data_IF_132850057537
#
_entry.id   IF_132850057537
#
_cell.length_a   1.000
_cell.length_b   1.000
_cell.length_c   1.000
_cell.angle_alpha   90.00
_cell.angle_beta   90.00
_cell.angle_gamma   90.00
#
_symmetry.space_group_name_H-M   'P 1'
#
loop_
_entity.id
_entity.type
_entity.pdbx_description
1 polymer ?
#
# COMPACT_ATOMS: atom_id res chain seq x y z
N UNK A 1 -22.58 -8.97 -22.21
CA UNK A 1 -22.63 -7.84 -20.63
C UNK A 1 -21.50 -6.68 -21.31
N UNK A 2 -21.39 -5.63 -20.35
CA UNK A 2 -20.03 -4.52 -20.76
C UNK A 2 -20.01 -4.51 -19.66
N UNK A 3 -18.23 -5.32 -18.83
CA UNK A 3 -17.44 -5.34 -17.87
C UNK A 3 -17.16 -4.19 -17.69
N UNK A 4 -17.19 -3.82 -15.96
CA UNK A 4 -16.86 -2.65 -15.79
C UNK A 4 -16.03 -3.05 -14.29
N UNK A 5 -14.77 -2.45 -14.18
CA UNK A 5 -13.34 -2.73 -13.17
C UNK A 5 -13.66 -1.19 -12.59
N UNK A 6 -12.98 -1.43 -11.48
CA UNK A 6 -12.72 0.11 -10.10
C UNK A 6 -10.61 -0.48 -10.16
N UNK A 7 -10.50 0.68 -10.46
CA UNK A 7 -9.28 0.75 -9.95
C UNK A 7 -9.30 1.96 -8.47
N UNK A 8 -8.68 1.48 -7.96
CA UNK A 8 -7.95 2.47 -6.76
C UNK A 8 -7.01 3.20 -6.27
N UNK A 9 -6.06 4.12 -7.10
CA UNK A 9 -4.65 4.22 -6.87
C UNK A 9 -4.88 5.42 -5.81
N UNK A 10 -3.88 4.80 -4.75
CA UNK A 10 -2.89 5.45 -3.77
C UNK A 10 -1.70 6.19 -4.24
N UNK A 11 -1.55 7.39 -3.91
CA UNK A 11 -0.30 8.22 -4.18
C UNK A 11 0.26 9.02 -2.77
N UNK A 12 1.18 9.16 -2.42
CA UNK A 12 2.20 9.57 -1.17
C UNK A 12 2.24 11.37 -1.53
N UNK A 13 1.58 11.80 -1.79
CA UNK A 13 0.60 13.50 -1.58
C UNK A 13 -0.90 13.48 -1.44
N UNK A 14 -0.55 14.85 -0.46
CA UNK A 14 -1.89 14.71 0.16
C UNK A 14 -1.76 16.03 0.51
N UNK A 15 -1.11 17.01 -0.20
CA UNK A 15 -0.82 18.69 0.36
C UNK A 15 -0.82 19.53 -0.56
N UNK A 16 0.28 19.15 -1.90
CA UNK A 16 0.16 19.43 -3.06
C UNK A 16 -0.93 19.29 -3.99
N UNK A 17 -2.04 20.58 -4.08
CA UNK A 17 -3.24 20.70 -4.48
C UNK A 17 -2.79 20.39 -6.13
N UNK A 18 -1.57 21.25 -6.66
CA UNK A 18 -1.42 21.03 -8.48
C UNK A 18 -0.74 20.04 -8.60
N UNK A 19 0.22 19.43 -7.89
CA UNK A 19 0.61 18.06 -8.18
C UNK A 19 -0.73 16.87 -8.19
N UNK A 20 -1.35 17.02 -7.67
CA UNK A 20 -2.36 16.02 -7.15
C UNK A 20 -3.67 16.13 -8.52
N UNK A 21 -3.88 17.82 -9.15
CA UNK A 21 -4.26 17.97 -10.00
C UNK A 21 -3.82 17.33 -11.25
N UNK A 22 -2.52 17.52 -11.71
CA UNK A 22 -1.92 17.27 -12.52
C UNK A 22 -1.59 15.35 -12.74
N UNK A 23 -1.75 15.03 -11.96
CA UNK A 23 -1.74 13.41 -11.69
C UNK A 23 -3.17 12.96 -11.80
N UNK A 24 -3.70 13.14 -11.83
CA UNK A 24 -5.70 13.23 -11.78
C UNK A 24 -6.03 13.47 -13.23
N UNK A 25 -5.20 14.92 -13.91
CA UNK A 25 -5.65 15.05 -15.01
C UNK A 25 -4.92 13.69 -16.20
N UNK A 26 -3.49 13.15 -15.81
CA UNK A 26 -3.08 12.04 -16.85
C UNK A 26 -4.15 10.91 -16.54
N UNK A 27 -5.07 10.55 -15.69
CA UNK A 27 -5.88 9.67 -15.63
C UNK A 27 -7.31 9.39 -16.52
N UNK A 28 -7.40 11.08 -17.34
CA UNK A 28 -8.72 11.30 -17.84
C UNK A 28 -8.63 10.45 -19.46
N UNK A 29 -9.17 9.31 -19.59
CA UNK A 29 -9.12 8.74 -20.61
C UNK A 29 -10.83 8.19 -20.55
N UNK A 30 -10.84 8.73 -22.11
CA UNK A 30 -12.23 7.92 -22.48
C UNK A 30 -12.56 6.44 -22.40
N UNK A 31 -14.02 6.10 -21.85
CA UNK A 31 -14.22 4.90 -20.83
C UNK A 31 -13.74 4.48 -20.13
N UNK A 32 -12.59 5.50 -18.87
CA UNK A 32 -12.71 5.43 -17.51
C UNK A 32 -13.47 6.70 -17.43
N UNK A 33 -13.85 6.78 -15.69
CA UNK A 33 -14.37 7.89 -14.95
C UNK A 33 -13.15 8.29 -13.77
N UNK A 34 -12.94 9.04 -13.16
CA UNK A 34 -12.84 9.49 -12.13
C UNK A 34 -13.64 9.66 -10.77
N UNK A 35 -14.27 9.21 -10.12
CA UNK A 35 -15.20 8.94 -9.25
C UNK A 35 -15.45 9.81 -8.12
N UNK A 36 -13.82 9.92 -7.78
CA UNK A 36 -13.71 10.88 -6.41
C UNK A 36 -12.19 10.88 -6.48
N UNK A 37 -11.61 12.07 -5.67
CA UNK A 37 -10.05 12.24 -5.69
C UNK A 37 -10.40 13.07 -3.47
N UNK A 38 -9.80 11.94 -3.34
CA UNK A 38 -9.88 12.35 -1.55
C UNK A 38 -7.94 12.19 -1.06
N UNK A 39 -7.85 13.87 -1.03
CA UNK A 39 -6.36 13.96 -0.68
C UNK A 39 -6.56 14.15 0.96
N UNK A 40 -5.84 13.74 1.54
CA UNK A 40 -5.27 13.60 3.26
C UNK A 40 -4.14 14.26 3.50
N UNK A 41 -4.15 15.33 4.39
CA UNK A 41 -2.76 15.74 4.75
C UNK A 41 -2.08 16.04 5.69
N UNK A 42 -2.82 15.08 6.56
CA UNK A 42 -2.41 14.24 8.17
C UNK A 42 -1.51 13.10 7.56
N UNK A 43 -1.86 12.18 6.60
CA UNK A 43 -1.61 10.70 5.83
C UNK A 43 -0.74 11.40 4.64
N UNK A 44 -0.65 12.39 4.46
CA UNK A 44 -0.26 12.97 2.96
C UNK A 44 0.05 11.67 1.76
N UNK A 45 -1.46 11.91 1.55
CA UNK A 45 -2.11 10.68 1.01
C UNK A 45 -3.32 11.04 0.13
N UNK A 46 -3.26 10.60 -1.34
CA UNK A 46 -4.60 10.85 -2.03
C UNK A 46 -4.59 9.46 -1.94
N UNK A 47 -6.04 9.02 -2.38
CA UNK A 47 -6.83 7.96 -2.74
C UNK A 47 -7.87 8.48 -3.72
N UNK A 48 -7.74 8.01 -5.09
CA UNK A 48 -8.06 8.14 -6.01
C UNK A 48 -9.02 7.40 -6.40
N UNK A 49 -10.37 7.43 -6.70
CA UNK A 49 -11.12 6.17 -7.43
C UNK A 49 -10.95 6.03 -8.51
N UNK A 50 -10.99 5.18 -9.50
CA UNK A 50 -11.08 4.87 -10.96
C UNK A 50 -12.32 4.21 -11.27
N UNK A 51 -13.27 4.36 -12.37
CA UNK A 51 -14.57 2.63 -12.41
C UNK A 51 -14.48 3.18 -14.22
N UNK A 52 -14.34 2.12 -14.91
CA UNK A 52 -15.26 2.13 -16.44
C UNK A 52 -14.68 0.30 -17.11
N UNK A 53 -14.44 0.79 -18.22
CA UNK A 53 -13.97 -0.45 -19.08
C UNK A 53 -12.70 -0.93 -18.82
N UNK A 54 -12.45 -2.06 -18.73
CA UNK A 54 -11.20 -2.56 -18.11
C UNK A 54 -10.03 -2.03 -18.90
N UNK A 55 -9.80 -2.06 -20.24
CA UNK A 55 -8.55 -0.99 -20.85
C UNK A 55 -8.38 -0.01 -20.69
N UNK A 56 -10.00 0.87 -20.64
CA UNK A 56 -9.70 2.58 -19.97
C UNK A 56 -9.34 2.42 -19.04
N UNK A 57 -9.83 2.02 -17.79
CA UNK A 57 -9.08 1.92 -16.87
C UNK A 57 -8.12 1.80 -16.42
N UNK A 58 -6.90 0.39 -16.91
CA UNK A 58 -6.09 0.30 -17.01
C UNK A 58 -4.67 1.14 -17.48
N UNK A 59 -5.06 1.90 -18.81
CA UNK A 59 -4.20 2.88 -19.42
C UNK A 59 -4.28 3.94 -18.30
N UNK A 60 -5.36 4.85 -17.87
CA UNK A 60 -5.44 5.60 -17.35
C UNK A 60 -4.77 5.40 -15.53
N UNK A 61 -4.88 4.25 -14.90
CA UNK A 61 -3.99 3.92 -13.66
C UNK A 61 -2.39 3.97 -14.12
N UNK A 62 -2.23 3.21 -15.59
CA UNK A 62 -0.92 3.39 -16.26
C UNK A 62 -0.88 4.67 -16.20
N UNK A 63 -0.91 5.90 -16.60
CA UNK A 63 -0.64 7.39 -17.40
C UNK A 63 -0.78 7.77 -15.37
N UNK A 64 -1.60 7.91 -15.07
CA UNK A 64 -1.87 8.33 -13.33
C UNK A 64 -0.54 7.94 -12.68
N UNK A 65 -0.03 6.66 -13.06
CA UNK A 65 0.78 6.23 -11.61
C UNK A 65 2.65 6.74 -12.36
N UNK A 66 2.75 6.80 -13.69
CA UNK A 66 3.85 7.13 -14.22
C UNK A 66 3.82 9.09 -13.73
N UNK A 67 3.13 9.33 -13.99
CA UNK A 67 2.69 11.42 -13.66
C UNK A 67 3.26 11.09 -12.12
N UNK A 68 2.37 10.41 -11.10
CA UNK A 68 2.82 10.37 -9.74
C UNK A 68 4.26 10.26 -9.74
N UNK A 69 4.84 8.85 -10.33
CA UNK A 69 6.45 8.47 -9.88
C UNK A 69 7.48 9.51 -10.53
N UNK A 70 7.25 10.63 -11.62
CA UNK A 70 7.92 11.45 -12.10
C UNK A 70 7.60 12.96 -11.13
N UNK A 71 6.82 12.99 -10.31
CA UNK A 71 6.16 14.45 -9.75
C UNK A 71 6.61 14.26 -8.29
N UNK A 72 6.48 13.12 -7.67
CA UNK A 72 6.95 12.69 -6.20
C UNK A 72 8.23 12.53 -6.13
N UNK A 73 8.58 12.73 -5.15
CA UNK A 73 10.12 12.30 -4.68
C UNK A 73 10.00 11.74 -2.99
N UNK A 74 10.12 10.43 -2.89
CA UNK A 74 10.00 9.52 -1.36
C UNK A 74 10.63 10.31 -0.70
N UNK A 75 12.32 11.00 -1.14
CA UNK A 75 13.14 10.74 -0.33
C UNK A 75 12.59 12.33 0.76
N UNK A 76 11.88 13.17 0.17
CA UNK A 76 11.32 13.73 1.05
C UNK A 76 9.94 13.80 1.26
N UNK A 77 9.44 12.73 1.29
CA UNK A 77 7.86 12.67 1.31
C UNK A 77 7.88 11.87 3.26
N UNK A 78 7.22 12.50 3.76
CA UNK A 78 6.83 12.04 5.01
C UNK A 78 5.42 12.22 5.51
N UNK A 79 4.29 11.48 6.06
CA UNK A 79 3.18 11.16 6.33
C UNK A 79 2.83 10.19 7.87
N UNK A 80 1.43 9.92 8.76
CA UNK A 80 1.49 9.43 9.52
C UNK A 80 0.91 7.82 8.90
N UNK A 81 0.57 8.14 7.54
CA UNK A 81 0.20 7.16 6.90
C UNK A 81 1.42 5.95 6.73
N UNK A 82 1.36 4.41 6.43
CA UNK A 82 2.75 3.82 6.25
C UNK A 82 2.93 3.97 4.56
N UNK A 83 3.88 4.16 4.05
CA UNK A 83 3.96 4.21 2.50
C UNK A 83 5.31 3.32 2.30
N UNK A 84 5.57 2.84 0.46
CA UNK A 84 6.21 1.54 0.04
C UNK A 84 6.97 2.75 -1.01
N UNK A 85 6.12 3.83 -1.52
CA UNK A 85 6.63 4.36 -2.96
C UNK A 85 5.44 5.74 -3.29
N UNK A 86 5.68 6.37 -4.40
CA UNK A 86 5.28 7.43 -5.08
C UNK A 86 4.07 6.93 -5.42
N UNK A 87 3.61 5.75 -5.95
CA UNK A 87 2.10 5.30 -5.78
C UNK A 87 2.19 3.76 -4.89
N UNK A 88 1.85 4.43 -3.86
CA UNK A 88 1.67 3.52 -2.54
C UNK A 88 1.13 2.06 -2.70
N UNK A 89 0.12 2.07 -3.37
CA UNK A 89 -0.94 1.10 -3.93
C UNK A 89 -1.72 1.44 -5.10
N UNK A 90 -2.11 0.28 -6.25
CA UNK A 90 -3.07 0.05 -7.12
C UNK A 90 -3.78 -0.73 -7.48
N UNK A 91 -4.96 -0.87 -6.96
CA UNK A 91 -5.38 -2.58 -7.02
C UNK A 91 -6.63 -2.17 -7.85
N UNK A 92 -7.35 -2.98 -8.49
CA UNK A 92 -7.97 -3.50 -9.69
C UNK A 92 -8.99 -4.66 -9.09
N UNK A 93 -10.36 -4.02 -8.87
CA UNK A 93 -11.51 -4.82 -8.48
C UNK A 93 -12.54 -4.78 -8.91
N UNK A 94 -12.93 -6.32 -9.54
CA UNK A 94 -14.01 -6.94 -10.35
C UNK A 94 -15.17 -6.16 -9.78
N UNK A 95 -15.85 -5.43 -10.84
CA UNK A 95 -17.04 -4.83 -10.54
C UNK A 95 -18.22 -5.76 -11.18
N UNK A 96 -18.30 -5.61 -12.50
CA UNK A 96 -19.00 -6.36 -13.35
C UNK A 96 -18.91 -6.97 -14.17
N UNK A 97 -18.98 -8.61 -14.76
CA UNK A 97 -18.99 -8.72 -15.70
C UNK A 97 -17.40 -9.05 -16.73
N UNK A 98 -16.58 -8.99 -15.30
CA UNK A 98 -15.11 -9.28 -15.07
C UNK A 98 -14.37 -10.00 -13.79
N UNK A 99 -13.46 -11.23 -14.17
CA UNK A 99 -13.52 -11.96 -12.74
C UNK A 99 -12.11 -11.29 -12.24
N UNK A 100 -11.90 -11.99 -10.98
CA UNK A 100 -10.77 -11.57 -10.00
C UNK A 100 -9.48 -12.02 -10.87
N UNK A 101 -9.47 -12.93 -11.55
CA UNK A 101 -7.83 -13.70 -12.37
C UNK A 101 -7.62 -12.12 -13.38
N UNK A 102 -8.94 -11.84 -14.16
CA UNK A 102 -8.73 -10.90 -15.15
C UNK A 102 -8.62 -9.58 -14.48
N UNK A 103 -8.80 -9.17 -13.22
CA UNK A 103 -7.94 -8.01 -12.72
C UNK A 103 -6.54 -8.13 -12.52
N UNK A 104 -6.74 -9.02 -12.08
CA UNK A 104 -5.05 -9.51 -11.50
C UNK A 104 -4.11 -9.60 -12.49
N UNK A 105 -4.24 -9.82 -14.02
CA UNK A 105 -3.49 -9.77 -15.12
C UNK A 105 -3.61 -8.32 -15.59
N UNK A 106 -4.85 -7.69 -15.22
CA UNK A 106 -4.49 -6.43 -15.65
C UNK A 106 -3.52 -5.28 -14.50
N UNK A 107 -3.61 -6.12 -13.21
CA UNK A 107 -2.72 -5.03 -12.34
C UNK A 107 -0.92 -5.44 -12.73
N UNK A 108 -1.05 -6.98 -13.47
CA UNK A 108 0.36 -7.13 -13.64
C UNK A 108 0.64 -6.70 -14.82
N UNK A 109 -0.16 -6.45 -15.75
CA UNK A 109 0.16 -5.67 -17.29
C UNK A 109 0.49 -4.53 -16.94
N UNK A 110 -0.30 -3.22 -16.06
CA UNK A 110 0.30 -1.96 -16.03
C UNK A 110 1.47 -1.91 -14.83
N UNK A 111 1.89 -2.94 -13.83
CA UNK A 111 2.67 -2.69 -13.05
C UNK A 111 4.05 -3.04 -13.79
N UNK A 112 4.01 -4.13 -15.12
CA UNK A 112 5.15 -4.11 -16.13
C UNK A 112 5.29 -3.22 -16.82
N UNK A 113 4.40 -2.03 -17.32
CA UNK A 113 4.60 -0.99 -18.07
C UNK A 113 5.29 -0.05 -17.23
N UNK A 114 4.18 0.26 -16.10
CA UNK A 114 4.68 1.40 -15.53
C UNK A 114 6.35 1.24 -15.12
N UNK A 115 6.64 0.06 -14.75
CA UNK A 115 8.10 0.10 -14.33
C UNK A 115 9.00 -0.02 -15.50
N UNK A 116 8.73 -0.37 -16.49
CA UNK A 116 9.56 -0.30 -17.94
C UNK A 116 9.48 1.21 -18.03
N UNK A 117 8.57 2.20 -17.83
CA UNK A 117 8.60 3.57 -18.23
C UNK A 117 9.29 4.70 -17.55
N UNK A 118 9.09 4.16 -16.11
CA UNK A 118 9.90 4.87 -15.32
C UNK A 118 10.98 4.55 -14.42
N UNK A 119 11.55 3.28 -14.63
CA UNK A 119 12.39 2.76 -14.02
C UNK A 119 12.03 2.58 -12.36
N UNK A 120 10.83 2.50 -11.98
CA UNK A 120 10.86 2.35 -10.85
C UNK A 120 10.63 1.17 -10.10
N UNK A 121 10.83 0.34 -8.88
CA UNK A 121 11.03 -0.62 -8.86
C UNK A 121 9.57 -0.88 -8.54
N UNK A 122 8.71 -2.33 -9.14
CA UNK A 122 7.15 -2.35 -8.72
C UNK A 122 7.08 -3.68 -8.44
N UNK A 123 6.30 -3.94 -7.21
CA UNK A 123 5.86 -5.25 -6.68
C UNK A 123 4.24 -5.30 -7.28
N UNK A 124 3.83 -6.60 -7.24
CA UNK A 124 2.43 -7.35 -7.44
C UNK A 124 1.96 -8.20 -6.28
N UNK A 125 1.07 -7.46 -5.65
CA UNK A 125 -0.33 -7.94 -4.49
C UNK A 125 -0.92 -8.35 -4.62
N UNK A 126 -1.54 -9.08 -3.55
CA UNK A 126 -2.75 -9.37 -3.43
C UNK A 126 -3.48 -10.63 -4.21
N UNK A 127 -4.46 -10.67 -5.04
CA UNK A 127 -5.36 -12.12 -6.17
C UNK A 127 -4.05 -12.06 -6.89
N UNK A 128 -3.06 -11.40 -7.62
CA UNK A 128 -2.25 -10.95 -8.66
C UNK A 128 -0.84 -11.49 -8.31
N UNK A 129 -0.38 -11.85 -6.43
CA UNK A 129 0.82 -12.05 -5.63
C UNK A 129 1.35 -12.95 -6.45
N UNK A 130 2.85 -13.09 -6.62
CA UNK A 130 3.96 -13.90 -7.32
C UNK A 130 4.01 -14.78 -6.70
N UNK A 131 3.67 -14.61 -5.24
CA UNK A 131 4.36 -15.31 -3.80
C UNK A 131 3.56 -15.51 -2.57
N UNK A 132 2.46 -16.09 -1.56
CA UNK A 132 1.78 -16.18 -1.14
C UNK A 132 1.63 -14.80 0.18
N UNK A 133 3.35 -15.09 0.58
CA UNK A 133 3.37 -13.61 1.81
C UNK A 133 3.59 -12.20 0.81
N UNK A 134 3.13 -12.29 -0.72
CA UNK A 134 2.61 -10.87 -1.05
C UNK A 134 1.18 -10.34 -1.03
N UNK A 135 0.53 -11.58 -0.92
CA UNK A 135 -1.26 -11.02 -0.93
C UNK A 135 -1.38 -10.18 0.20
N UNK A 136 -1.32 -9.99 1.30
CA UNK A 136 -1.07 -8.89 2.31
C UNK A 136 -0.14 -7.71 2.11
N UNK A 137 -0.70 -6.66 1.59
CA UNK A 137 -0.48 -5.79 1.61
C UNK A 137 0.65 -4.77 2.88
N UNK A 138 0.06 -5.14 3.61
CA UNK A 138 0.90 -4.95 5.10
C UNK A 138 1.87 -5.81 5.35
N UNK A 139 2.14 -6.87 4.83
CA UNK A 139 3.08 -7.83 5.14
C UNK A 139 4.34 -7.36 4.12
N UNK A 140 4.02 -6.83 2.63
CA UNK A 140 4.49 -6.34 1.55
C UNK A 140 5.28 -4.95 2.19
N UNK A 141 4.78 -4.29 2.83
CA UNK A 141 5.15 -2.67 3.16
C UNK A 141 6.09 -2.54 4.70
N UNK A 142 5.90 -3.95 4.98
CA UNK A 142 6.71 -3.74 6.49
C UNK A 142 8.22 -3.27 6.09
N UNK A 143 8.73 -2.57 7.24
CA UNK A 143 9.60 -1.48 7.16
C UNK A 143 9.51 -0.26 5.85
N UNK A 144 8.45 0.26 5.29
CA UNK A 144 7.96 1.33 4.84
C UNK A 144 8.81 1.65 3.71
N UNK A 145 8.89 2.97 3.29
CA UNK A 145 10.60 3.09 2.31
C UNK A 145 11.73 3.32 3.05
N UNK A 146 11.75 4.08 4.14
CA UNK A 146 13.14 3.84 4.73
C UNK A 146 13.51 2.38 4.79
N UNK A 147 12.49 1.10 4.90
CA UNK A 147 13.79 -0.11 5.17
C UNK A 147 13.61 -0.72 3.12
N UNK A 148 13.45 0.72 2.09
CA UNK A 148 13.73 -0.17 0.86
C UNK A 148 14.97 -0.29 0.68
N UNK A 149 15.89 0.54 1.01
CA UNK A 149 17.45 0.16 0.42
C UNK A 149 17.98 -0.79 0.98
N UNK A 150 17.58 -1.09 2.53
CA UNK A 150 17.89 -2.66 3.22
C UNK A 150 17.86 -3.58 2.43
N UNK A 151 16.65 -3.52 2.07
CA UNK A 151 15.55 -4.26 1.60
C UNK A 151 16.03 -5.02 0.34
N UNK A 152 16.57 -4.10 -0.86
CA UNK A 152 16.77 -3.77 -2.18
C UNK A 152 18.49 -3.92 -2.59
N UNK A 153 18.96 -4.35 -1.31
CA UNK A 153 20.22 -4.78 -0.77
C UNK A 153 20.48 -6.20 -1.13
N UNK A 154 22.35 -6.62 -1.32
CA UNK A 154 22.40 -8.09 -1.55
C UNK A 154 22.24 -8.37 0.38
N UNK A 155 22.78 -8.07 1.13
CA UNK A 155 23.01 -8.63 2.62
C UNK A 155 22.02 -7.51 3.34
N UNK A 156 21.29 -6.14 3.12
CA UNK A 156 20.97 -5.51 3.45
C UNK A 156 19.84 -5.83 4.91
N UNK A 157 19.86 -5.62 5.51
CA UNK A 157 18.94 -6.27 6.79
C UNK A 157 17.52 -5.77 6.63
N UNK A 158 16.85 -6.88 6.56
CA UNK A 158 15.19 -6.94 6.00
C UNK A 158 14.39 -8.06 6.74
N UNK A 159 13.32 -7.83 6.81
CA UNK A 159 12.31 -8.74 6.75
C UNK A 159 11.93 -9.63 5.93
N UNK A 160 12.04 -9.40 4.95
CA UNK A 160 11.63 -9.80 3.44
C UNK A 160 12.66 -10.70 2.68
N UNK A 161 12.07 -12.22 2.81
CA UNK A 161 12.85 -13.65 2.36
C UNK A 161 12.39 -13.35 1.19
N UNK A 162 12.13 -14.01 0.78
CA UNK A 162 11.42 -14.65 -0.67
C UNK A 162 10.91 -13.32 -1.55
N UNK A 163 10.09 -12.25 -0.64
CA UNK A 163 9.76 -11.17 -1.14
C UNK A 163 10.48 -10.18 -1.30
N UNK A 164 11.97 -10.44 -1.10
CA UNK A 164 12.70 -9.12 -0.73
C UNK A 164 12.43 -7.72 -2.43
N UNK A 165 12.88 -8.96 -3.75
CA UNK A 165 13.16 -8.15 -4.88
C UNK A 165 11.40 -7.80 -5.47
N UNK A 166 11.51 -6.67 -5.88
CA UNK A 166 10.51 -6.68 -6.99
C UNK A 166 10.26 -7.45 -7.73
N UNK A 167 8.68 -7.30 -8.37
CA UNK A 167 8.70 -8.33 -9.79
C UNK A 167 8.80 -7.78 -10.91
N UNK A 168 9.28 -6.40 -11.16
CA UNK A 168 9.31 -5.90 -12.31
C UNK A 168 10.73 -4.56 -11.71
N UNK A 169 11.31 -3.97 -12.67
CA UNK A 169 11.93 -2.75 -12.70
C UNK A 169 12.90 -3.59 -11.93
N UNK A 170 14.16 -2.47 -11.47
CA UNK A 170 15.66 -2.54 -10.59
C UNK A 170 15.40 -3.75 -10.05
N UNK A 171 16.88 -4.41 -9.39
CA UNK A 171 16.63 -5.44 -8.34
C UNK A 171 17.60 -4.73 -7.56
N UNK A 172 18.24 -3.65 -7.87
CA UNK A 172 18.77 -3.01 -6.77
C UNK A 172 18.68 -1.95 -6.27
N UNK A 173 19.22 -0.95 -5.69
CA UNK A 173 19.03 0.48 -5.41
C UNK A 173 19.57 0.99 -6.20
N UNK A 174 18.35 1.92 -6.86
CA UNK A 174 18.95 3.21 -7.83
C UNK A 174 18.43 4.55 -7.26
N UNK A 175 18.84 5.34 -7.65
CA UNK A 175 18.58 6.77 -7.63
C UNK A 175 16.86 7.11 -8.12
N UNK A 176 16.70 6.30 -9.05
CA UNK A 176 14.90 6.29 -9.23
C UNK A 176 14.21 5.43 -8.09
N UNK A 177 14.89 4.51 -7.44
CA UNK A 177 14.36 3.49 -6.48
C UNK A 177 14.26 4.20 -5.25
N UNK A 178 15.29 5.48 -5.28
CA UNK A 178 15.30 6.13 -3.91
C UNK A 178 14.34 7.30 -4.44
N UNK A 179 13.93 7.78 -5.77
CA UNK A 179 13.16 8.58 -5.63
C UNK A 179 11.89 8.13 -5.67
N UNK A 180 11.59 7.08 -6.39
CA UNK A 180 9.71 6.50 -6.47
C UNK A 180 9.38 5.49 -5.33
N UNK A 181 10.29 5.43 -4.69
CA UNK A 181 10.39 4.24 -3.91
C UNK A 181 9.76 2.96 -4.19
N UNK A 182 8.75 1.91 -3.53
CA UNK A 182 8.59 0.68 -3.94
C UNK A 182 7.22 1.29 -4.41
N UNK A 183 6.56 0.86 -5.60
CA UNK A 183 5.19 1.15 -6.19
C UNK A 183 4.50 -0.34 -6.12
N UNK A 184 3.14 -0.66 -5.69
CA UNK A 184 2.64 -1.14 -5.54
C UNK A 184 1.44 -1.19 -6.35
N UNK A 185 0.70 -3.01 -7.53
CA UNK A 185 -0.33 -3.13 -7.86
C UNK A 185 -0.78 -4.21 -7.66
N UNK A 186 -1.91 -4.52 -7.75
CA UNK A 186 -2.51 -6.04 -7.66
C UNK A 186 -4.36 -5.89 -8.19
N UNK A 187 -4.55 -6.87 -7.36
CA UNK A 187 -6.07 -7.56 -7.81
C UNK A 187 -6.59 -8.08 -6.35
N UNK A 188 -7.71 -7.32 -5.65
CA UNK A 188 -8.52 -7.58 -4.30
C UNK A 188 -9.97 -7.39 -4.76
N UNK A 189 -11.13 -7.71 -3.82
CA UNK A 189 -12.04 -7.51 -3.68
C UNK A 189 -12.25 -5.87 -2.87
N UNK A 190 -13.47 -5.91 -3.55
CA UNK A 190 -14.17 -4.98 -2.97
C UNK A 190 -13.51 -4.34 -1.61
N UNK A 191 -13.23 -3.39 -1.10
CA UNK A 191 -12.86 -2.86 0.53
C UNK A 191 -13.72 -1.18 0.88
N UNK A 192 -14.07 -1.99 2.37
CA UNK A 192 -15.01 -0.87 2.44
C UNK A 192 -14.06 -0.22 3.71
N UNK A 193 -13.49 0.61 3.88
CA UNK A 193 -13.20 1.81 4.82
C UNK A 193 -14.26 2.27 5.46
N UNK A 194 -14.17 2.00 7.21
CA UNK A 194 -15.50 1.73 7.56
C UNK A 194 -14.15 2.79 9.11
N UNK A 195 -14.59 4.17 9.29
CA UNK A 195 -14.24 4.61 10.52
C UNK A 195 -15.42 4.40 11.23
N UNK A 196 -15.37 4.40 12.40
CA UNK A 196 -16.51 4.62 13.99
C UNK A 196 -16.05 5.81 14.19
N UNK A 197 -16.15 6.97 15.01
CA UNK A 197 -15.92 7.91 16.03
C UNK A 197 -16.52 7.40 17.19
N UNK A 198 -15.35 7.71 17.65
CA UNK A 198 -15.98 7.33 19.05
C UNK A 198 -15.42 8.42 20.59
N UNK A 199 -16.56 8.81 20.91
CA UNK A 199 -16.63 9.57 21.80
C UNK A 199 -15.95 9.55 23.41
N UNK A 200 -14.38 9.63 23.01
CA UNK A 200 -13.41 9.50 23.98
C UNK A 200 -12.33 10.50 24.10
N UNK A 201 -11.54 11.18 25.00
CA UNK A 201 -10.76 12.10 24.91
C UNK A 201 -9.84 11.67 24.41
N UNK A 202 -9.21 10.23 24.07
CA UNK A 202 -7.80 9.30 24.09
C UNK A 202 -8.18 8.24 22.72
N UNK A 203 -7.19 7.85 22.18
CA UNK A 203 -7.30 6.54 20.99
C UNK A 203 -7.12 5.42 22.13
N UNK A 204 -7.39 5.15 23.32
CA UNK A 204 -6.84 3.96 24.21
C UNK A 204 -8.23 3.16 23.65
N UNK A 205 -9.28 3.56 24.06
CA UNK A 205 -10.55 2.94 24.40
C UNK A 205 -10.65 2.42 22.83
N UNK A 206 -10.68 3.36 21.80
CA UNK A 206 -10.66 2.80 20.34
C UNK A 206 -9.98 1.86 19.69
N UNK A 207 -8.97 2.26 20.39
CA UNK A 207 -7.47 1.11 19.72
C UNK A 207 -8.19 -0.38 20.38
N UNK A 208 -8.63 -0.61 21.50
CA UNK A 208 -8.91 -1.67 22.64
C UNK A 208 -10.06 -2.35 21.60
N UNK A 209 -11.39 -1.18 20.99
CA UNK A 209 -12.62 -1.44 20.68
C UNK A 209 -11.60 -2.24 19.02
N UNK A 210 -11.29 -1.75 18.41
CA UNK A 210 -10.55 -2.10 16.96
C UNK A 210 -10.18 -3.42 17.09
N UNK A 211 -8.95 -3.67 17.88
CA UNK A 211 -8.25 -5.31 18.14
C UNK A 211 -9.40 -6.05 18.70
N UNK A 212 -10.68 -6.21 19.59
CA UNK A 212 -11.35 -6.41 19.23
C UNK A 212 -12.58 -7.12 18.08
N UNK A 213 -12.66 -6.35 17.15
CA UNK A 213 -13.76 -6.54 15.94
C UNK A 213 -12.86 -6.50 15.03
N UNK A 214 -11.53 -6.47 15.00
CA UNK A 214 -10.68 -6.98 13.61
C UNK A 214 -10.63 -8.82 13.25
N UNK A 215 -10.56 -9.24 12.21
CA UNK A 215 -10.91 -10.51 12.12
C UNK A 215 -9.50 -11.19 12.41
N UNK A 216 -8.27 -11.13 12.66
CA UNK A 216 -7.48 -11.45 13.81
C UNK A 216 -7.29 -11.21 14.98
N UNK A 217 -8.44 -10.66 15.88
CA UNK A 217 -8.90 -11.15 16.82
C UNK A 217 -7.67 -9.80 17.88
N UNK A 218 -7.58 -10.45 19.15
CA UNK A 218 -6.92 -10.00 19.92
C UNK A 218 -5.63 -11.26 20.45
N UNK A 219 -4.61 -10.89 20.19
CA UNK A 219 -3.18 -11.92 20.18
C UNK A 219 -3.55 -12.10 22.00
N UNK A 220 -4.32 -13.07 22.67
CA UNK A 220 -4.47 -13.31 23.83
C UNK A 220 -2.60 -14.29 24.02
N UNK A 221 -1.98 -13.48 25.04
CA UNK A 221 -0.82 -13.78 25.40
C UNK A 221 -1.26 -15.14 26.24
N UNK A 222 -0.14 -16.08 26.22
CA UNK A 222 -0.31 -17.80 26.95
C UNK A 222 -0.73 -16.93 28.33
N UNK A 223 -1.46 -17.51 29.20
CA UNK A 223 -0.94 -17.18 30.43
C UNK A 223 0.60 -17.31 31.15
N UNK A 224 1.37 -16.69 32.03
CA UNK A 224 2.70 -16.86 32.59
C UNK A 224 2.16 -18.06 33.07
N UNK A 225 3.87 -18.91 32.95
CA UNK A 225 3.36 -20.03 33.56
C UNK A 225 3.21 -19.79 35.18
N UNK A 226 2.93 -20.73 35.89
CA UNK A 226 2.16 -21.00 37.31
C UNK A 226 4.18 -19.67 37.86
N UNK A 227 4.11 -19.46 38.73
CA UNK A 227 5.04 -19.13 39.54
C UNK A 227 5.92 -20.11 39.91
N UNK A 228 7.32 -20.30 39.39
CA UNK A 228 8.26 -21.21 39.58
C UNK A 228 8.92 -20.91 40.98
N UNK A 229 9.00 -21.76 41.77
CA UNK A 229 9.47 -21.06 43.41
C UNK A 229 10.82 -20.90 43.19
N UNK A 230 11.10 -19.58 43.28
CA UNK A 230 12.48 -19.00 44.26
C UNK A 230 13.34 -18.57 42.87
N UNK A 231 13.88 -17.54 43.63
CA UNK A 231 15.16 -16.95 43.10
C UNK A 231 15.04 -15.46 42.14
N UNK A 232 15.22 -14.25 43.03
CA UNK A 232 15.43 -12.80 42.64
C UNK A 232 16.15 -12.21 41.72
N UNK A 233 16.13 -11.83 40.46
CA UNK A 233 16.92 -10.82 39.71
C UNK A 233 16.04 -10.01 39.36
N UNK A 234 16.22 -8.65 39.61
CA UNK A 234 15.81 -7.21 38.77
C UNK A 234 16.10 -7.19 37.20
N UNK A 235 14.73 -6.79 36.78
CA UNK A 235 15.03 -6.73 35.20
C UNK A 235 14.57 -5.47 34.93
N UNK A 236 15.37 -4.66 34.06
CA UNK A 236 15.24 -3.53 33.43
C UNK A 236 13.61 -2.88 32.78
N UNK A 237 13.13 -1.85 33.29
CA UNK A 237 11.75 -1.14 32.43
C UNK A 237 11.54 -1.25 31.16
N UNK A 238 10.73 -1.89 30.49
CA UNK A 238 10.09 -2.24 29.52
C UNK A 238 10.23 -1.23 28.52
N UNK A 239 10.04 -1.11 27.04
CA UNK A 239 10.16 -0.01 26.25
C UNK A 239 8.29 0.14 26.06
N UNK A 240 8.51 1.41 25.52
CA UNK A 240 7.13 1.71 25.07
C UNK A 240 6.23 1.26 23.77
N UNK A 241 5.32 0.84 24.07
CA UNK A 241 4.32 -0.15 23.22
C UNK A 241 4.71 0.53 21.57
N UNK A 242 4.32 0.02 20.43
CA UNK A 242 4.63 0.56 19.12
C UNK A 242 3.18 0.63 19.10
N UNK A 243 3.13 2.15 18.05
CA UNK A 243 1.56 2.48 17.91
C UNK A 243 1.05 1.81 16.32
N UNK A 244 -0.09 1.39 16.17
CA UNK A 244 -0.90 0.86 15.47
C UNK A 244 -1.76 1.59 14.81
N UNK A 245 -1.08 1.51 13.54
CA UNK A 245 -2.44 2.04 12.62
C UNK A 245 -3.46 1.03 12.14
N UNK A 246 -4.98 1.17 12.26
CA UNK A 246 -5.82 0.55 11.43
C UNK A 246 -5.60 0.32 9.88
#
# INVERSE_FOLDING_TARGET
>A
MNAIVECVPNISEGRDSGLIEAVVAAARIDGCTVLSVEPDSDYNRTVITLAGQPGPVAEAARALSVEAIHRIDMRTHSGEHPRLGAVDVCPFIPIQGITMEDCARLAADVAEKVASETGAPVFVYGEGASHPTRKKLSNLRKGEYEGLEDRMTEDGATNHTDTRRPDFGPKHWTDQAARSGGCTFGARPVLIAYNVNIPEPDAAVAKMIGTLVRGSGRIVAPPPPPPGGGGGVVSPAPPPPPQATI
#
